data_IF_355995181808
#
_entry.id   IF_355995181808
#
_cell.length_a   1.000
_cell.length_b   1.000
_cell.length_c   1.000
_cell.angle_alpha   90.00
_cell.angle_beta   90.00
_cell.angle_gamma   90.00
#
_symmetry.space_group_name_H-M   'P 1'
#
loop_
_entity.id
_entity.type
_entity.pdbx_description
1 polymer ?
#
# COMPACT_ATOMS: atom_id res chain seq x y z
N UNK A 1 34.27 -21.60 19.15
CA UNK A 1 33.87 -20.10 19.44
C UNK A 1 32.33 -20.26 18.57
N UNK A 2 31.13 -20.31 18.65
CA UNK A 2 30.16 -20.08 17.84
C UNK A 2 29.90 -18.44 17.40
N UNK A 3 29.50 -18.96 15.88
CA UNK A 3 29.10 -17.76 14.66
C UNK A 3 28.57 -16.45 16.25
N UNK A 4 27.68 -16.81 16.76
CA UNK A 4 26.72 -15.86 17.73
C UNK A 4 27.42 -15.06 18.79
N UNK A 5 28.65 -16.14 19.50
CA UNK A 5 29.87 -15.36 20.38
C UNK A 5 30.52 -14.77 19.55
N UNK A 6 31.01 -14.90 18.45
CA UNK A 6 31.89 -14.19 17.67
C UNK A 6 31.09 -12.75 17.37
N UNK A 7 30.17 -12.76 16.44
CA UNK A 7 29.43 -11.64 15.47
C UNK A 7 28.29 -10.99 16.51
N UNK A 8 27.63 -11.79 17.41
CA UNK A 8 26.69 -10.45 18.51
C UNK A 8 27.54 -9.43 19.05
N UNK A 9 28.27 -9.62 19.94
CA UNK A 9 28.59 -7.90 20.39
C UNK A 9 29.25 -6.88 19.35
N UNK A 10 29.46 -7.34 18.37
CA UNK A 10 30.54 -6.48 17.23
C UNK A 10 28.88 -6.08 16.78
N UNK A 11 27.88 -6.34 16.11
CA UNK A 11 26.56 -6.32 15.75
C UNK A 11 26.02 -4.90 17.20
N UNK A 12 26.26 -5.75 18.16
CA UNK A 12 25.16 -4.31 18.74
C UNK A 12 26.13 -3.05 19.50
N UNK A 13 27.47 -3.57 19.34
CA UNK A 13 28.72 -2.33 19.11
C UNK A 13 28.56 -1.39 17.98
N UNK A 14 27.78 -1.71 17.33
CA UNK A 14 27.65 -0.56 15.89
C UNK A 14 26.76 0.71 16.09
N UNK A 15 26.98 1.17 15.92
CA UNK A 15 26.72 2.82 15.81
C UNK A 15 25.14 2.90 14.98
N UNK A 16 24.28 3.79 16.26
CA UNK A 16 22.47 3.06 15.53
C UNK A 16 21.93 2.12 15.81
N UNK A 17 22.69 1.09 16.51
CA UNK A 17 22.20 -0.48 16.63
C UNK A 17 20.89 -0.11 18.06
N UNK A 18 19.74 -0.77 17.88
CA UNK A 18 19.26 -0.83 19.42
C UNK A 18 18.66 -1.98 19.73
N UNK A 19 18.50 -2.98 18.33
CA UNK A 19 18.04 -4.68 18.88
C UNK A 19 18.63 -5.45 18.05
N UNK A 20 19.22 -6.54 18.31
CA UNK A 20 19.56 -7.39 17.13
C UNK A 20 18.70 -8.59 17.62
N UNK A 21 18.07 -9.57 16.49
CA UNK A 21 17.53 -10.62 16.57
C UNK A 21 18.00 -11.81 16.17
N UNK A 22 17.60 -13.17 16.29
CA UNK A 22 17.85 -14.41 15.87
C UNK A 22 16.47 -14.95 14.90
N UNK A 23 16.55 -14.95 13.78
CA UNK A 23 15.50 -15.09 13.53
C UNK A 23 15.56 -16.54 12.25
N UNK A 24 14.77 -17.42 11.18
CA UNK A 24 14.95 -18.68 10.65
C UNK A 24 14.99 -19.52 11.54
N UNK A 25 15.51 -20.73 10.79
CA UNK A 25 15.33 -22.10 11.19
C UNK A 25 15.96 -22.06 12.66
N UNK A 26 16.95 -21.50 12.99
CA UNK A 26 17.60 -21.22 14.46
C UNK A 26 16.58 -21.01 15.88
N UNK A 27 16.37 -20.14 15.30
CA UNK A 27 15.02 -19.35 16.39
C UNK A 27 13.97 -20.12 16.26
N UNK A 28 13.46 -21.22 15.21
CA UNK A 28 12.46 -22.03 15.66
C UNK A 28 12.79 -23.58 15.98
N UNK A 29 14.15 -23.59 16.46
CA UNK A 29 14.33 -25.00 16.52
C UNK A 29 14.01 -25.90 15.86
N UNK A 30 14.46 -25.21 14.43
CA UNK A 30 13.90 -26.11 12.93
C UNK A 30 15.52 -26.92 12.12
N UNK A 31 16.42 -26.16 12.64
CA UNK A 31 17.52 -25.40 12.03
C UNK A 31 18.17 -27.30 11.73
N UNK A 32 18.88 -27.25 10.32
CA UNK A 32 19.90 -28.62 10.45
C UNK A 32 21.38 -28.04 10.62
N UNK A 33 22.27 -28.86 10.23
CA UNK A 33 23.55 -28.79 10.55
C UNK A 33 24.40 -27.93 8.82
N UNK A 34 23.38 -27.78 8.12
CA UNK A 34 23.66 -27.13 7.27
C UNK A 34 23.24 -25.28 6.90
N UNK A 35 21.75 -25.31 7.94
CA UNK A 35 21.38 -24.16 8.05
C UNK A 35 22.00 -23.01 8.32
N UNK A 36 21.61 -21.77 7.64
CA UNK A 36 22.14 -20.48 7.38
C UNK A 36 22.43 -19.72 9.32
N UNK A 37 22.34 -18.82 9.55
CA UNK A 37 22.17 -18.03 10.38
C UNK A 37 22.10 -16.43 10.03
N UNK A 38 20.32 -16.02 10.53
CA UNK A 38 19.45 -15.01 10.17
C UNK A 38 19.37 -14.29 11.30
N UNK A 39 20.12 -13.39 10.66
CA UNK A 39 20.20 -11.96 11.96
C UNK A 39 19.58 -10.56 11.71
N UNK A 40 18.83 -10.22 12.28
CA UNK A 40 17.65 -9.13 12.38
C UNK A 40 18.43 -7.81 12.97
N UNK A 41 18.87 -7.00 12.52
CA UNK A 41 19.30 -5.30 13.08
C UNK A 41 18.84 -4.26 12.64
N UNK A 42 18.07 -3.76 13.87
CA UNK A 42 17.37 -2.86 14.13
C UNK A 42 18.05 -1.63 14.93
N UNK A 43 17.14 -0.57 13.93
CA UNK A 43 17.65 0.88 14.22
C UNK A 43 16.93 1.84 13.60
N UNK A 44 17.07 3.07 14.15
CA UNK A 44 15.76 4.43 13.75
C UNK A 44 16.59 5.25 12.78
N UNK A 45 15.84 6.31 11.99
CA UNK A 45 16.78 6.73 10.84
C UNK A 45 17.88 6.84 10.31
N UNK A 46 18.94 6.59 10.16
CA UNK A 46 19.87 6.63 9.50
C UNK A 46 20.88 5.25 9.73
N UNK A 47 21.22 4.53 9.14
CA UNK A 47 22.06 3.46 9.14
C UNK A 47 23.00 3.38 7.76
N UNK A 48 24.67 3.39 8.35
CA UNK A 48 26.08 3.03 7.86
C UNK A 48 25.88 1.82 7.46
N UNK A 49 25.40 1.18 6.43
CA UNK A 49 25.83 -0.93 6.55
C UNK A 49 27.50 -0.68 6.23
N UNK A 50 28.31 0.37 6.02
CA UNK A 50 29.11 0.15 5.70
C UNK A 50 30.04 -0.67 7.06
N UNK A 51 29.92 -0.32 8.08
CA UNK A 51 30.28 -0.88 9.09
C UNK A 51 30.13 -2.06 9.19
N UNK A 52 29.01 -2.84 8.85
CA UNK A 52 29.14 -4.24 8.55
C UNK A 52 30.22 -4.95 8.46
N UNK A 53 30.71 -4.06 6.71
CA UNK A 53 32.03 -4.22 6.08
C UNK A 53 32.90 -4.34 6.88
N UNK A 54 32.74 -3.40 7.71
CA UNK A 54 34.32 -3.39 8.63
C UNK A 54 34.13 -4.26 9.79
N UNK A 55 33.41 -5.23 10.33
CA UNK A 55 33.17 -6.13 10.72
C UNK A 55 34.99 -6.87 10.82
N UNK A 56 35.21 -7.05 9.37
CA UNK A 56 36.13 -8.42 9.42
C UNK A 56 36.07 -9.45 8.44
N UNK A 57 34.98 -9.68 8.45
CA UNK A 57 34.46 -11.06 7.68
C UNK A 57 34.21 -10.69 6.12
N UNK A 58 34.30 -11.77 5.57
CA UNK A 58 34.51 -12.05 3.88
C UNK A 58 32.63 -11.97 4.00
N UNK A 59 32.27 -11.31 2.66
CA UNK A 59 30.70 -11.27 2.07
C UNK A 59 30.63 -10.04 1.58
N UNK A 60 29.55 -9.96 1.40
CA UNK A 60 28.73 -8.69 0.72
C UNK A 60 27.66 -8.05 1.30
N UNK A 61 27.76 -6.35 1.08
CA UNK A 61 27.79 -5.56 1.85
C UNK A 61 26.67 -4.40 1.28
N UNK A 62 24.98 -4.43 1.69
CA UNK A 62 23.99 -3.44 0.82
C UNK A 62 23.75 -2.45 1.70
N UNK A 63 23.30 -1.24 1.46
CA UNK A 63 23.14 0.11 2.41
C UNK A 63 21.58 -0.02 2.29
N UNK A 64 20.87 0.29 3.48
CA UNK A 64 19.58 0.50 3.15
C UNK A 64 18.69 1.03 1.67
N UNK A 65 17.70 0.32 1.57
CA UNK A 65 16.91 0.29 0.50
C UNK A 65 17.32 -0.29 -1.40
N UNK A 66 19.06 -1.23 -0.63
CA UNK A 66 19.57 -1.45 -1.90
C UNK A 66 18.63 -3.15 -2.00
N UNK A 67 18.39 -3.37 -1.21
CA UNK A 67 17.38 -4.81 -1.35
C UNK A 67 16.00 -4.49 -1.68
N UNK A 68 15.81 -3.25 -2.32
CA UNK A 68 14.14 -3.13 -1.91
C UNK A 68 13.73 -2.96 -0.52
N UNK A 69 12.51 -2.36 -0.71
CA UNK A 69 11.72 -1.87 0.89
C UNK A 69 11.99 -3.02 1.82
N UNK A 70 11.39 -3.98 1.81
CA UNK A 70 10.57 -4.71 3.10
C UNK A 70 12.36 -5.55 3.72
N UNK A 71 13.23 -6.03 2.68
CA UNK A 71 14.18 -6.56 2.93
C UNK A 71 15.60 -5.69 3.16
N UNK A 72 15.37 -4.00 2.75
CA UNK A 72 15.84 -3.18 2.76
C UNK A 72 17.58 -3.05 2.29
N UNK A 73 17.94 -3.68 2.95
CA UNK A 73 19.67 -4.34 2.61
C UNK A 73 20.53 -4.80 4.67
N UNK A 74 21.70 -5.15 4.32
CA UNK A 74 22.12 -5.66 5.15
C UNK A 74 23.95 -6.33 4.92
N UNK A 75 23.83 -7.36 4.97
CA UNK A 75 24.96 -8.10 5.04
C UNK A 75 24.84 -10.20 4.73
N UNK A 76 25.32 -10.20 3.83
CA UNK A 76 25.62 -11.69 3.76
C UNK A 76 26.80 -12.19 4.06
N UNK A 77 27.74 -12.41 5.21
CA UNK A 77 29.08 -12.46 5.70
C UNK A 77 29.07 -14.26 5.74
N UNK A 78 30.45 -14.77 5.52
CA UNK A 78 30.90 -15.83 5.95
C UNK A 78 31.33 -15.57 7.65
N UNK A 79 31.02 -16.23 8.70
CA UNK A 79 31.80 -16.79 10.05
C UNK A 79 31.87 -17.36 10.75
N UNK A 80 33.41 -17.68 10.85
CA UNK A 80 34.11 -19.07 11.33
C UNK A 80 33.84 -20.37 10.46
N UNK A 81 33.61 -20.03 8.72
CA UNK A 81 32.96 -20.85 7.80
C UNK A 81 31.41 -21.64 7.26
N UNK A 82 30.72 -20.46 8.39
CA UNK A 82 29.14 -20.56 8.43
C UNK A 82 28.75 -19.46 7.50
N UNK A 83 27.84 -19.37 6.35
CA UNK A 83 27.04 -18.69 6.24
C UNK A 83 26.74 -17.73 7.07
N UNK A 84 25.98 -16.25 6.97
CA UNK A 84 25.36 -15.65 7.96
C UNK A 84 24.80 -14.22 7.39
N UNK A 85 23.14 -14.14 7.35
CA UNK A 85 22.27 -13.27 6.51
C UNK A 85 22.21 -12.44 7.72
N UNK A 86 22.37 -11.45 7.60
CA UNK A 86 22.37 -9.53 8.58
C UNK A 86 21.29 -8.92 7.65
N UNK A 87 20.29 -8.72 8.31
CA UNK A 87 19.05 -7.66 7.60
C UNK A 87 18.65 -6.70 8.22
N UNK A 88 18.70 -5.60 8.07
CA UNK A 88 18.64 -4.01 8.26
C UNK A 88 17.24 -4.15 8.15
N UNK A 89 16.87 -3.98 9.32
CA UNK A 89 15.35 -3.07 9.67
C UNK A 89 15.34 -1.44 10.49
N UNK A 90 14.55 -0.91 9.71
CA UNK A 90 14.28 0.47 10.11
C UNK A 90 13.02 0.03 11.07
N UNK A 91 13.16 0.61 12.68
CA UNK A 91 11.85 0.43 12.85
C UNK A 91 10.83 1.90 12.37
N UNK A 92 11.04 2.61 12.36
CA UNK A 92 10.54 4.09 12.01
C UNK A 92 9.20 3.60 10.58
N UNK A 93 10.45 3.27 9.67
CA UNK A 93 9.31 1.97 8.45
C UNK A 93 8.40 1.24 9.03
N UNK A 94 8.99 0.50 10.05
CA UNK A 94 8.13 -1.00 10.78
C UNK A 94 7.11 -0.16 11.34
N UNK A 95 7.10 0.64 12.21
CA UNK A 95 5.95 1.37 12.62
C UNK A 95 5.00 2.04 11.73
N UNK A 96 5.11 2.50 10.36
CA UNK A 96 4.21 2.52 9.42
C UNK A 96 3.38 1.01 8.61
N UNK A 97 4.26 0.56 8.94
CA UNK A 97 3.45 -0.80 8.23
C UNK A 97 2.93 -1.63 9.48
N UNK A 98 3.41 -1.16 10.46
CA UNK A 98 2.41 -1.92 11.68
C UNK A 98 0.81 -1.29 12.37
N UNK A 99 1.13 0.26 11.35
CA UNK A 99 -0.15 1.20 11.84
C UNK A 99 -0.88 0.77 10.11
N UNK A 100 -0.25 0.39 9.25
CA UNK A 100 -1.00 -0.18 8.00
C UNK A 100 -2.03 -1.31 8.09
N UNK A 101 -1.19 -2.03 8.73
CA UNK A 101 -1.71 -4.11 9.36
C UNK A 101 -2.79 -3.92 10.64
N UNK A 102 -2.74 -2.87 11.21
CA UNK A 102 -3.52 -2.42 12.29
C UNK A 102 -5.10 -2.54 11.94
N UNK A 103 -4.88 -1.86 10.54
CA UNK A 103 -5.84 -1.19 9.79
C UNK A 103 -6.26 -2.43 8.89
N UNK A 104 -5.75 -3.30 8.42
CA UNK A 104 -5.72 -4.08 7.77
C UNK A 104 -5.52 -3.91 5.80
N UNK A 105 -4.35 -3.29 6.15
CA UNK A 105 -3.56 -2.64 4.92
C UNK A 105 -2.06 -2.81 5.18
N UNK A 106 -1.76 -3.36 3.92
CA UNK A 106 -0.26 -4.13 3.79
C UNK A 106 -0.53 -3.85 1.90
N UNK A 107 0.89 -3.84 1.40
CA UNK A 107 0.99 -4.13 0.18
C UNK A 107 1.97 -5.44 -0.66
N UNK A 108 2.17 -5.64 -1.53
CA UNK A 108 3.12 -6.29 -2.10
C UNK A 108 4.10 -6.68 -2.68
N UNK A 109 5.37 -6.49 -2.34
CA UNK A 109 6.68 -5.97 -3.13
C UNK A 109 7.01 -7.25 -4.28
N UNK A 110 7.45 -7.42 -5.28
CA UNK A 110 8.30 -8.39 -5.98
C UNK A 110 9.67 -8.43 -5.33
N UNK A 111 9.76 -9.59 -4.76
CA UNK A 111 11.46 -9.94 -3.93
C UNK A 111 12.04 -11.19 -5.10
N UNK A 112 13.27 -10.78 -5.50
CA UNK A 112 13.54 -12.30 -6.00
C UNK A 112 13.84 -13.32 -4.91
N UNK A 113 13.58 -14.72 -5.79
CA UNK A 113 13.02 -15.66 -4.82
C UNK A 113 11.66 -16.19 -4.16
N UNK A 114 10.85 -14.97 -4.47
CA UNK A 114 9.71 -15.06 -4.23
C UNK A 114 8.56 -15.65 -5.28
N UNK A 115 7.86 -16.31 -5.22
CA UNK A 115 6.77 -16.11 -6.61
C UNK A 115 5.38 -15.47 -6.12
N UNK A 116 5.06 -15.81 -4.98
CA UNK A 116 3.64 -14.91 -4.45
C UNK A 116 4.01 -12.95 -4.67
N UNK A 117 5.77 -13.12 -4.23
CA UNK A 117 6.00 -11.64 -3.27
C UNK A 117 5.71 -11.63 -2.09
N UNK A 118 6.68 -10.35 -1.77
CA UNK A 118 7.08 -10.44 0.19
C UNK A 118 5.71 -9.51 0.60
N UNK A 119 4.84 -9.22 1.42
CA UNK A 119 3.95 -8.56 1.85
C UNK A 119 4.40 -7.53 2.75
N UNK A 120 4.38 -6.01 3.40
CA UNK A 120 5.09 -5.06 4.01
C UNK A 120 4.26 -5.50 5.39
N UNK A 121 3.57 -6.32 5.80
CA UNK A 121 3.87 -6.82 7.25
C UNK A 121 4.64 -7.87 7.64
N UNK A 122 5.47 -8.85 6.94
CA UNK A 122 6.73 -9.38 6.98
C UNK A 122 7.56 -8.59 8.45
N UNK A 123 8.24 -7.57 8.15
CA UNK A 123 9.00 -7.38 9.28
C UNK A 123 8.38 -7.41 10.78
N UNK A 124 7.06 -7.43 10.60
CA UNK A 124 6.06 -7.35 11.74
C UNK A 124 5.94 -8.92 12.58
N UNK A 125 5.89 -9.69 11.44
CA UNK A 125 5.92 -11.11 11.68
C UNK A 125 7.88 -11.37 12.08
N UNK A 126 8.35 -10.65 11.58
CA UNK A 126 9.98 -10.86 12.15
C UNK A 126 10.33 -10.89 14.19
N UNK A 127 9.31 -9.48 13.77
CA UNK A 127 9.83 -8.66 15.32
C UNK A 127 8.79 -9.97 16.17
N UNK A 128 7.58 -10.49 15.94
CA UNK A 128 6.78 -10.97 16.55
C UNK A 128 7.37 -12.94 16.71
N UNK A 129 7.98 -13.43 15.87
CA UNK A 129 8.39 -14.18 15.54
C UNK A 129 9.91 -15.15 16.37
N UNK A 130 11.04 -13.92 16.10
CA UNK A 130 12.38 -14.10 16.01
C UNK A 130 12.53 -13.78 17.45
N UNK A 131 13.63 -14.57 18.32
CA UNK A 131 14.67 -14.44 19.22
C UNK A 131 14.90 -13.09 19.43
N UNK A 132 14.62 -12.04 20.49
CA UNK A 132 15.49 -11.01 20.31
C UNK A 132 16.63 -11.25 21.44
N UNK A 133 18.01 -11.45 20.95
CA UNK A 133 19.75 -11.28 21.54
C UNK A 133 19.95 -10.74 21.70
N UNK A 134 19.31 -9.24 21.46
CA UNK A 134 20.20 -7.81 22.07
C UNK A 134 19.31 -6.87 22.14
N UNK A 135 18.86 -5.97 22.86
CA UNK A 135 18.20 -4.58 22.75
C UNK A 135 16.52 -4.93 23.27
N UNK A 136 15.71 -3.80 23.22
CA UNK A 136 14.36 -4.85 23.32
C UNK A 136 13.32 -4.39 21.76
N UNK A 137 12.80 -5.05 21.46
CA UNK A 137 11.72 -4.53 20.66
C UNK A 137 10.15 -4.71 21.21
N UNK A 138 9.16 -4.32 20.06
CA UNK A 138 8.05 -4.42 20.55
C UNK A 138 7.58 -5.64 20.40
N UNK A 139 6.55 -5.71 21.38
CA UNK A 139 5.49 -6.94 21.34
C UNK A 139 4.42 -6.77 20.16
N UNK A 140 3.93 -7.97 18.87
CA UNK A 140 3.42 -7.86 17.72
C UNK A 140 2.75 -8.88 17.92
N UNK A 141 1.46 -8.66 18.09
CA UNK A 141 0.18 -9.75 17.59
C UNK A 141 -0.15 -9.61 16.47
N UNK A 142 -0.64 -10.96 16.11
CA UNK A 142 -1.47 -10.86 14.48
C UNK A 142 -2.86 -9.82 14.85
N UNK A 143 -3.05 -8.84 13.94
CA UNK A 143 -3.98 -8.37 13.80
C UNK A 143 -5.25 -8.44 12.82
N UNK A 144 -6.29 -8.31 13.78
CA UNK A 144 -7.57 -8.88 12.93
C UNK A 144 -7.84 -8.90 12.09
N UNK A 145 -7.76 -7.25 11.68
CA UNK A 145 -7.80 -6.70 10.49
C UNK A 145 -7.17 -6.98 9.80
N UNK A 146 -5.77 -7.39 9.76
CA UNK A 146 -5.28 -7.83 8.95
C UNK A 146 -5.13 -9.12 8.30
N UNK A 147 -6.12 -9.73 9.45
CA UNK A 147 -5.91 -11.52 9.14
C UNK A 147 -7.37 -11.38 8.04
N UNK A 148 -8.24 -10.81 8.18
CA UNK A 148 -8.98 -10.67 7.32
C UNK A 148 -9.27 -9.90 5.69
N UNK A 149 -8.52 -9.10 5.80
CA UNK A 149 -7.94 -8.32 4.60
C UNK A 149 -6.73 -8.87 3.59
N UNK A 150 -5.71 -9.77 4.84
CA UNK A 150 -4.71 -10.78 3.72
C UNK A 150 -5.59 -11.68 3.47
N UNK A 151 -6.12 -12.59 3.95
CA UNK A 151 -6.89 -13.86 3.38
C UNK A 151 -7.66 -13.56 2.25
N UNK A 152 -8.77 -12.73 2.23
CA UNK A 152 -9.09 -11.93 0.75
C UNK A 152 -8.44 -11.91 0.15
N UNK A 153 -7.08 -10.82 -0.03
CA UNK A 153 -6.34 -10.45 -0.64
C UNK A 153 -5.44 -11.47 -1.50
N UNK A 154 -5.40 -12.29 -0.65
CA UNK A 154 -4.41 -13.40 -1.41
C UNK A 154 -5.02 -14.87 -2.05
N UNK A 155 -6.79 -14.90 -1.45
CA UNK A 155 -7.56 -16.22 -2.11
C UNK A 155 -7.89 -15.33 -3.46
N UNK A 156 -7.60 -13.45 -3.79
CA UNK A 156 -8.61 -12.99 -4.61
C UNK A 156 -7.19 -13.48 -6.17
N UNK A 157 -5.98 -13.01 -5.39
CA UNK A 157 -4.45 -13.02 -6.12
C UNK A 157 -4.19 -14.76 -6.43
N UNK A 158 -4.73 -15.58 -5.75
CA UNK A 158 -4.69 -16.80 -6.41
C UNK A 158 -5.58 -17.56 -7.23
N UNK A 159 -6.91 -16.81 -7.09
CA UNK A 159 -8.15 -17.45 -8.18
C UNK A 159 -7.82 -16.20 -9.47
N UNK A 160 -7.34 -15.14 -9.59
CA UNK A 160 -6.40 -14.45 -10.64
C UNK A 160 -5.46 -14.85 -11.43
N UNK A 161 -4.20 -15.45 -10.63
CA UNK A 161 -3.35 -16.64 -11.67
C UNK A 161 -4.27 -17.54 -12.18
N UNK A 162 -4.92 -18.63 -11.69
CA UNK A 162 -5.65 -19.22 -12.06
C UNK A 162 -6.17 -19.38 -13.50
N UNK A 163 -7.09 -18.13 -13.53
CA UNK A 163 -7.92 -17.36 -14.78
C UNK A 163 -6.54 -17.00 -15.78
N UNK A 164 -5.79 -16.68 -15.21
CA UNK A 164 -4.53 -16.44 -16.57
C UNK A 164 -3.67 -17.58 -16.88
N UNK A 165 -3.62 -18.71 -15.86
CA UNK A 165 -3.16 -19.89 -16.38
C UNK A 165 -3.62 -20.87 -17.30
N UNK A 166 -5.28 -20.82 -16.82
CA UNK A 166 -6.47 -21.09 -18.02
C UNK A 166 -5.77 -20.32 -19.25
N UNK A 167 -5.78 -19.24 -19.75
CA UNK A 167 -5.68 -18.47 -21.04
C UNK A 167 -4.37 -19.26 -21.45
N UNK A 168 -3.32 -19.32 -20.72
CA UNK A 168 -1.78 -19.81 -21.31
C UNK A 168 -2.30 -21.16 -21.35
N UNK A 169 -2.73 -21.98 -21.18
CA UNK A 169 -3.32 -23.48 -21.56
C UNK A 169 -4.31 -23.95 -22.79
N UNK A 170 -5.19 -22.38 -23.34
CA UNK A 170 -5.93 -22.64 -24.13
C UNK A 170 -4.76 -21.97 -25.44
N UNK A 171 -3.52 -21.32 -25.11
CA UNK A 171 -2.76 -21.08 -25.89
C UNK A 171 -1.71 -22.24 -26.35
N UNK A 172 -1.91 -23.42 -25.46
CA UNK A 172 -0.74 -24.32 -25.40
C UNK A 172 0.92 -24.02 -25.01
N UNK A 173 0.88 -22.74 -24.15
CA UNK A 173 1.92 -21.99 -23.50
C UNK A 173 1.87 -23.00 -22.16
N UNK A 174 2.70 -23.89 -22.14
CA UNK A 174 2.74 -24.64 -20.88
C UNK A 174 3.89 -24.04 -19.80
N UNK A 175 4.67 -23.45 -20.08
CA UNK A 175 5.66 -22.69 -19.36
C UNK A 175 4.95 -21.46 -18.82
N UNK A 176 4.14 -20.63 -18.90
CA UNK A 176 3.65 -19.31 -18.35
C UNK A 176 1.97 -19.99 -17.88
N UNK A 177 1.63 -21.30 -18.15
CA UNK A 177 0.42 -22.01 -17.58
C UNK A 177 0.86 -22.39 -16.03
N UNK A 178 1.78 -23.22 -16.25
CA UNK A 178 2.35 -23.67 -14.94
C UNK A 178 3.03 -23.19 -14.05
N UNK A 179 3.88 -21.80 -14.78
CA UNK A 179 4.35 -20.67 -14.03
C UNK A 179 3.05 -19.86 -13.25
N UNK A 180 2.11 -19.91 -13.58
CA UNK A 180 1.16 -19.23 -13.21
C UNK A 180 0.35 -19.80 -12.04
N UNK A 181 0.44 -21.38 -12.29
CA UNK A 181 -0.46 -22.12 -11.40
C UNK A 181 0.38 -22.37 -10.08
N UNK A 182 1.54 -22.69 -10.11
CA UNK A 182 2.76 -22.35 -9.23
C UNK A 182 2.40 -20.96 -8.27
N UNK A 183 2.41 -20.23 -8.70
CA UNK A 183 2.29 -18.68 -8.23
C UNK A 183 0.48 -18.44 -7.47
N UNK A 184 0.17 -19.26 -7.96
CA UNK A 184 -1.48 -19.22 -7.69
C UNK A 184 -1.34 -20.01 -6.11
N UNK A 185 -0.55 -21.43 -6.45
CA UNK A 185 -0.69 -22.32 -5.20
C UNK A 185 0.19 -21.61 -4.03
N UNK A 186 1.22 -20.70 -4.57
CA UNK A 186 2.23 -19.85 -3.31
C UNK A 186 0.79 -18.90 -2.30
N UNK A 187 -0.10 -18.25 -3.26
CA UNK A 187 -0.73 -16.68 -2.92
C UNK A 187 -1.75 -17.53 -1.83
N UNK A 188 -2.34 -18.65 -2.55
CA UNK A 188 -3.24 -19.72 -1.58
C UNK A 188 -2.97 -20.01 0.01
N UNK A 189 -1.50 -20.28 -0.37
CA UNK A 189 -0.86 -20.89 1.00
C UNK A 189 -0.73 -19.76 2.02
N UNK A 190 -0.60 -18.57 1.45
CA UNK A 190 -0.54 -17.03 2.55
C UNK A 190 -1.53 -16.80 2.13
N UNK A 191 -2.97 -17.18 1.93
CA UNK A 191 -4.07 -17.13 2.38
C UNK A 191 -4.72 -17.98 3.76
N UNK A 192 -4.27 -19.23 3.44
CA UNK A 192 -4.67 -19.96 4.47
C UNK A 192 -3.89 -19.38 5.91
N UNK A 193 -2.76 -19.17 5.75
CA UNK A 193 -2.20 -18.67 6.82
C UNK A 193 -2.55 -17.26 7.32
N UNK A 194 -2.48 -16.25 6.61
CA UNK A 194 -3.45 -15.21 7.05
C UNK A 194 -4.73 -15.62 7.78
N UNK A 195 -5.73 -16.20 7.52
CA UNK A 195 -7.10 -17.16 7.81
C UNK A 195 -6.39 -17.48 9.16
N UNK A 196 -5.74 -18.32 9.13
CA UNK A 196 -4.80 -18.64 10.91
C UNK A 196 -4.65 -17.70 12.17
N UNK A 197 -4.39 -16.33 11.15
CA UNK A 197 -3.33 -15.68 11.68
C UNK A 197 -1.92 -15.97 12.32
N UNK A 198 -1.47 -16.61 11.08
CA UNK A 198 -0.26 -16.80 11.42
C UNK A 198 0.85 -16.35 10.80
N UNK A 199 1.70 -15.57 10.94
CA UNK A 199 3.02 -14.90 10.93
C UNK A 199 3.94 -15.77 9.33
N UNK A 200 3.84 -15.25 8.28
CA UNK A 200 4.50 -15.77 6.79
C UNK A 200 5.98 -15.05 6.74
N UNK A 201 7.15 -15.54 6.89
CA UNK A 201 8.16 -14.94 7.03
C UNK A 201 9.34 -14.84 5.39
N UNK A 202 8.74 -16.18 4.79
CA UNK A 202 9.21 -16.04 3.52
C UNK A 202 7.97 -17.24 2.95
N UNK A 203 8.75 -18.17 1.47
CA UNK A 203 7.94 -19.23 0.95
C UNK A 203 8.32 -20.52 1.11
N UNK A 204 9.57 -20.48 2.22
CA UNK A 204 10.21 -21.89 2.58
C UNK A 204 9.15 -22.90 3.02
N UNK A 205 8.70 -23.99 3.09
CA UNK A 205 7.56 -24.62 3.34
C UNK A 205 6.51 -24.47 3.66
N UNK A 206 6.06 -22.97 3.01
CA UNK A 206 4.94 -22.27 2.84
C UNK A 206 3.34 -23.03 2.82
N UNK A 207 3.86 -24.01 1.50
CA UNK A 207 2.82 -24.97 0.79
C UNK A 207 2.43 -25.74 1.86
N UNK A 208 3.20 -26.89 2.57
CA UNK A 208 3.10 -27.69 3.39
C UNK A 208 2.54 -27.29 4.52
N UNK A 209 3.25 -26.18 5.38
CA UNK A 209 2.86 -25.16 6.50
C UNK A 209 1.14 -25.06 5.74
N UNK A 210 0.61 -25.11 5.17
CA UNK A 210 -0.24 -24.44 4.91
C UNK A 210 -1.95 -25.47 4.45
N UNK A 211 -0.78 -26.71 4.58
CA UNK A 211 -1.52 -28.05 4.01
C UNK A 211 -1.71 -28.22 2.86
N UNK A 212 -1.06 -27.42 2.34
CA UNK A 212 -1.79 -27.76 0.21
C UNK A 212 -0.53 -28.55 0.05
N UNK A 213 0.43 -28.89 0.58
CA UNK A 213 1.41 -30.36 0.10
C UNK A 213 0.91 -31.20 -1.10
N UNK A 214 -0.19 -31.57 -1.33
CA UNK A 214 -0.41 -31.84 -2.72
C UNK A 214 -0.25 -31.38 -3.80
N UNK A 215 -0.55 -30.05 -3.86
CA UNK A 215 0.16 -29.32 -5.31
C UNK A 215 1.59 -29.69 -6.00
N UNK A 216 2.77 -30.13 -4.78
CA UNK A 216 3.71 -30.72 -5.33
C UNK A 216 3.75 -31.96 -6.70
N UNK A 217 2.65 -32.72 -6.26
CA UNK A 217 2.56 -34.12 -6.57
C UNK A 217 1.80 -33.81 -8.12
N UNK A 218 0.57 -32.70 -7.83
CA UNK A 218 -0.11 -32.06 -9.57
C UNK A 218 0.96 -31.50 -10.29
N UNK A 219 1.72 -30.84 -9.68
CA UNK A 219 2.59 -29.52 -10.06
C UNK A 219 3.71 -30.32 -10.95
N UNK A 220 3.91 -31.25 -10.41
CA UNK A 220 5.52 -32.31 -10.24
C UNK A 220 5.46 -33.14 -11.72
N UNK A 221 4.04 -33.79 -11.90
CA UNK A 221 3.81 -34.26 -13.04
C UNK A 221 4.22 -33.88 -14.63
N UNK A 222 5.56 -33.95 -15.32
CA UNK A 222 5.90 -33.47 -16.44
C UNK A 222 5.08 -34.21 -17.85
N UNK A 223 4.36 -35.14 -17.37
CA UNK A 223 3.07 -35.80 -18.58
C UNK A 223 1.92 -35.46 -18.12
N UNK A 224 1.65 -34.94 -17.09
CA UNK A 224 0.08 -34.38 -17.48
C UNK A 224 -0.47 -33.04 -18.40
N UNK A 225 -1.17 -33.42 -18.79
CA UNK A 225 -1.94 -32.06 -19.72
C UNK A 225 -1.99 -31.12 -18.60
N UNK A 226 -1.64 -29.74 -19.17
CA UNK A 226 -1.57 -28.53 -18.15
C UNK A 226 -3.10 -28.29 -17.90
N UNK A 227 -4.29 -28.79 -18.85
CA UNK A 227 -5.99 -28.54 -18.38
C UNK A 227 -6.21 -29.34 -17.48
N UNK A 228 -5.25 -30.58 -17.34
CA UNK A 228 -5.87 -31.29 -16.38
C UNK A 228 -5.11 -31.18 -14.69
N UNK A 229 -3.94 -31.09 -15.16
CA UNK A 229 -2.95 -29.72 -13.73
C UNK A 229 -4.04 -28.95 -13.16
N UNK A 230 -4.53 -27.96 -14.29
CA UNK A 230 -5.18 -26.98 -13.39
C UNK A 230 -6.63 -27.35 -13.10
N UNK A 231 -7.24 -28.47 -13.23
CA UNK A 231 -8.54 -28.51 -12.81
C UNK A 231 -8.10 -29.10 -11.46
N UNK A 232 -7.13 -30.57 -11.09
CA UNK A 232 -6.77 -30.59 -10.10
C UNK A 232 -6.52 -30.00 -9.09
N UNK A 233 -5.31 -28.39 -9.67
CA UNK A 233 -5.08 -27.86 -9.39
C UNK A 233 -5.91 -26.80 -8.08
N UNK A 234 -7.01 -26.15 -8.92
CA UNK A 234 -8.40 -25.65 -8.79
C UNK A 234 -9.27 -26.30 -7.32
N UNK A 235 -9.45 -27.69 -7.65
CA UNK A 235 -10.02 -28.12 -6.55
C UNK A 235 -9.08 -28.28 -5.15
N UNK A 236 -8.10 -28.95 -5.40
CA UNK A 236 -6.49 -28.75 -3.90
C UNK A 236 -6.98 -26.85 -3.45
N UNK A 237 -7.02 -26.04 -4.02
CA UNK A 237 -6.68 -24.74 -3.39
C UNK A 237 -8.08 -24.33 -2.89
N UNK A 238 -8.97 -24.73 -3.08
CA UNK A 238 -10.37 -24.36 -3.06
C UNK A 238 -10.36 -22.79 -3.30
N UNK A 239 -9.62 -22.86 -4.92
CA UNK A 239 -9.91 -21.56 -5.27
C UNK A 239 -11.08 -20.65 -5.84
N UNK A 240 -11.60 -19.40 -5.57
CA UNK A 240 -13.18 -19.50 -5.84
C UNK A 240 -12.61 -18.59 -7.26
N UNK A 241 -13.74 -18.64 -8.09
CA UNK A 241 -13.89 -18.01 -9.49
C UNK A 241 -13.56 -16.29 -9.73
N UNK A 242 -13.09 -15.85 -9.58
CA UNK A 242 -12.92 -14.31 -9.66
C UNK A 242 -13.76 -13.55 -9.76
N UNK A 243 -15.01 -14.26 -10.56
CA UNK A 243 -16.53 -13.17 -10.05
C UNK A 243 -17.49 -13.42 -8.83
N UNK A 244 -16.47 -14.60 -8.09
CA UNK A 244 -17.62 -14.54 -7.05
C UNK A 244 -16.92 -13.46 -5.28
N UNK A 245 -15.63 -13.53 -5.86
CA UNK A 245 -15.01 -12.73 -5.37
C UNK A 245 -15.68 -11.06 -5.61
N UNK A 246 -15.14 -10.78 -4.26
CA UNK A 246 -15.14 -8.77 -4.91
C UNK A 246 -14.19 -8.48 -5.15
N UNK A 247 -14.06 -7.90 -6.84
CA UNK A 247 -12.62 -7.27 -7.03
C UNK A 247 -12.24 -6.82 -6.12
N UNK A 248 -11.29 -7.07 -6.00
CA UNK A 248 -9.75 -6.18 -5.62
C UNK A 248 -9.64 -5.65 -7.07
N UNK A 249 -10.86 -4.35 -6.92
CA UNK A 249 -10.25 -2.97 -7.67
C UNK A 249 -9.62 -2.69 -5.88
N UNK A 250 -8.43 -2.14 -6.15
CA UNK A 250 -7.19 -1.55 -4.65
C UNK A 250 -8.47 -0.47 -4.39
N UNK A 251 -8.66 -0.30 -3.61
CA UNK A 251 -9.71 0.13 -2.56
C UNK A 251 -9.56 2.03 -3.07
N UNK A 252 -10.09 2.56 -3.90
CA UNK A 252 -10.16 3.98 -4.37
C UNK A 252 -10.58 4.38 -2.64
N UNK A 253 -9.49 5.04 -1.75
CA UNK A 253 -9.78 5.12 -0.38
C UNK A 253 -9.61 6.93 -0.62
N UNK A 254 -10.87 7.54 -0.02
CA UNK A 254 -10.61 8.50 0.74
C UNK A 254 -10.05 8.72 1.71
N UNK A 255 -9.60 9.75 1.89
CA UNK A 255 -7.79 10.35 2.36
C UNK A 255 -7.83 11.50 3.08
N UNK A 256 -7.42 11.88 4.41
CA UNK A 256 -6.87 13.35 4.57
C UNK A 256 -5.84 13.86 4.19
N UNK A 257 -5.70 14.95 3.04
CA UNK A 257 -4.43 15.35 2.53
C UNK A 257 -3.79 16.41 3.58
N UNK A 258 -2.74 16.06 4.01
CA UNK A 258 -1.26 17.09 4.76
C UNK A 258 -0.08 17.64 3.60
N UNK A 259 0.07 18.33 4.58
CA UNK A 259 1.72 19.34 3.61
C UNK A 259 2.41 18.32 2.98
N UNK A 260 2.50 17.08 3.81
CA UNK A 260 3.52 16.35 2.95
C UNK A 260 2.93 15.38 1.74
N UNK A 261 1.51 15.67 1.47
CA UNK A 261 0.81 15.25 -0.16
C UNK A 261 0.96 16.51 -1.12
N UNK A 262 1.43 17.43 -0.57
CA UNK A 262 1.44 19.06 -1.57
C UNK A 262 1.73 18.85 -3.11
N UNK A 263 2.64 18.04 -3.06
CA UNK A 263 3.77 17.70 -4.40
C UNK A 263 2.79 16.79 -5.61
N UNK A 264 2.33 15.71 -4.84
CA UNK A 264 1.13 14.99 -5.61
C UNK A 264 -0.58 15.81 -6.04
N UNK A 265 -0.66 16.58 -4.94
CA UNK A 265 -1.83 17.54 -5.36
C UNK A 265 -1.27 18.64 -6.31
N UNK A 266 -0.06 19.41 -6.49
CA UNK A 266 -0.03 20.07 -7.67
C UNK A 266 0.27 19.06 -8.84
N UNK A 267 0.63 17.75 -8.71
CA UNK A 267 0.68 16.92 -10.29
C UNK A 267 -0.67 16.33 -10.48
N UNK A 268 -1.31 16.16 -9.43
CA UNK A 268 -3.16 16.10 -10.23
C UNK A 268 -3.80 17.24 -10.43
N UNK A 269 -3.56 18.33 -10.06
CA UNK A 269 -3.56 19.84 -10.40
C UNK A 269 -3.88 20.26 -11.85
N UNK A 270 -2.65 20.41 -12.09
CA UNK A 270 -2.22 20.51 -13.34
C UNK A 270 -2.51 19.83 -14.30
N UNK A 271 -2.59 18.47 -13.63
CA UNK A 271 -3.01 17.67 -15.05
C UNK A 271 -4.47 17.48 -15.15
N UNK A 272 -5.24 17.56 -14.27
CA UNK A 272 -6.55 17.81 -14.13
C UNK A 272 -7.33 19.09 -14.75
N UNK A 273 -6.37 20.79 -14.85
CA UNK A 273 -7.06 21.25 -15.23
C UNK A 273 -6.89 21.75 -16.19
N UNK A 274 -5.87 21.18 -17.41
CA UNK A 274 -5.43 21.16 -18.70
C UNK A 274 -6.80 21.46 -19.98
N UNK A 275 -7.98 20.63 -19.51
CA UNK A 275 -9.12 20.71 -20.29
C UNK A 275 -9.56 22.33 -20.03
N UNK A 276 -9.82 22.56 -18.86
CA UNK A 276 -10.22 23.64 -18.25
C UNK A 276 -9.28 24.80 -19.11
N UNK A 277 -8.33 24.80 -19.36
CA UNK A 277 -7.18 26.09 -19.66
C UNK A 277 -8.10 25.75 -21.26
N UNK A 278 -7.69 24.44 -21.60
CA UNK A 278 -8.23 24.87 -23.22
C UNK A 278 -9.39 25.54 -23.84
N UNK A 279 -10.49 25.42 -22.50
CA UNK A 279 -12.33 25.49 -22.86
C UNK A 279 -12.14 26.85 -22.53
N UNK A 280 -11.45 27.53 -21.74
CA UNK A 280 -11.22 28.89 -21.70
C UNK A 280 -10.13 29.96 -22.29
N UNK A 281 -9.04 29.11 -23.47
CA UNK A 281 -8.50 29.85 -24.05
C UNK A 281 -7.16 30.76 -23.12
N UNK A 282 -6.91 29.95 -22.00
CA UNK A 282 -6.06 30.51 -20.48
C UNK A 282 -5.46 29.77 -19.87
N UNK A 283 -4.07 29.52 -20.26
CA UNK A 283 -2.87 28.86 -19.77
C UNK A 283 -2.51 29.46 -18.34
N UNK A 284 -2.82 30.82 -18.20
CA UNK A 284 -2.28 31.20 -16.85
C UNK A 284 -3.46 31.16 -15.66
N UNK A 285 -4.07 30.33 -15.88
CA UNK A 285 -5.47 29.59 -14.70
C UNK A 285 -4.50 29.92 -13.69
N UNK A 286 -5.56 30.56 -12.43
CA UNK A 286 -4.62 30.11 -10.81
C UNK A 286 -4.08 28.86 -10.68
N UNK A 287 -4.97 28.05 -10.98
CA UNK A 287 -4.98 26.38 -10.86
C UNK A 287 -3.53 25.82 -11.57
N UNK A 288 -2.88 26.49 -12.24
CA UNK A 288 -2.21 26.01 -13.35
C UNK A 288 -0.90 26.65 -12.84
N UNK A 289 -0.73 28.16 -12.09
CA UNK A 289 0.26 29.01 -12.23
C UNK A 289 0.62 28.66 -10.45
N UNK A 290 -0.16 28.16 -9.67
CA UNK A 290 0.08 27.52 -8.20
C UNK A 290 1.30 27.25 -7.83
N UNK A 291 1.95 27.84 -7.17
CA UNK A 291 3.32 27.19 -6.54
C UNK A 291 3.25 26.06 -5.18
N UNK A 292 4.11 25.04 -4.99
CA UNK A 292 4.28 24.21 -4.10
C UNK A 292 4.72 24.80 -2.83
N UNK A 293 4.82 25.88 -2.60
CA UNK A 293 4.84 25.91 -1.31
C UNK A 293 3.72 26.74 -0.93
N UNK A 294 2.64 27.09 -1.61
CA UNK A 294 1.22 27.76 -1.31
C UNK A 294 0.45 26.61 -1.22
N UNK A 295 0.77 25.36 -1.88
CA UNK A 295 0.32 24.44 -1.31
C UNK A 295 0.22 23.81 -0.33
N UNK A 296 1.93 24.00 0.11
CA UNK A 296 1.83 23.20 1.61
C UNK A 296 1.31 23.88 2.41
N UNK A 297 1.46 25.33 2.09
CA UNK A 297 1.32 26.16 3.31
C UNK A 297 -0.30 26.13 3.54
N UNK A 298 -0.98 26.14 2.31
CA UNK A 298 -2.43 25.77 2.49
C UNK A 298 -3.00 24.79 2.94
N UNK A 299 -2.29 23.95 2.99
CA UNK A 299 -2.68 22.17 3.16
C UNK A 299 -2.35 22.31 4.83
N UNK A 300 -1.35 22.89 5.34
CA UNK A 300 -1.04 23.32 7.07
C UNK A 300 -1.97 24.22 7.57
N UNK A 301 -3.08 25.31 6.67
CA UNK A 301 -3.50 25.95 7.79
C UNK A 301 -4.78 25.27 8.36
N UNK A 302 -5.04 25.79 9.58
CA UNK A 302 -6.64 24.80 10.05
C UNK A 302 -7.65 25.71 9.48
N UNK A 303 -7.52 26.52 8.67
CA UNK A 303 -8.80 26.89 8.22
C UNK A 303 -9.15 26.21 6.71
N UNK A 304 -8.09 25.53 6.39
CA UNK A 304 -8.47 24.56 5.08
C UNK A 304 -8.56 22.95 5.51
N UNK A 305 -8.86 22.40 4.78
CA UNK A 305 -9.55 20.92 4.63
C UNK A 305 -9.25 20.37 2.98
N UNK A 306 -8.60 19.66 3.61
CA UNK A 306 -8.36 18.81 1.91
C UNK A 306 -8.56 17.09 1.75
N UNK A 307 -9.12 16.72 0.80
CA UNK A 307 -9.70 15.49 0.94
C UNK A 307 -9.14 14.94 -0.32
N UNK A 308 -8.34 13.66 -0.73
CA UNK A 308 -7.97 12.85 -1.50
C UNK A 308 -8.54 11.96 -1.66
N UNK A 309 -8.76 11.20 -3.01
CA UNK A 309 -8.54 9.19 -3.16
C UNK A 309 -7.46 8.47 -3.51
N UNK A 310 -6.64 7.98 -3.31
CA UNK A 310 -5.77 7.12 -3.69
C UNK A 310 -5.80 5.56 -3.77
N UNK A 311 -5.87 5.49 -5.20
CA UNK A 311 -5.60 3.87 -6.05
C UNK A 311 -4.43 3.80 -6.04
N UNK A 312 -3.79 2.65 -5.79
CA UNK A 312 -2.97 2.11 -5.82
C UNK A 312 -1.55 2.94 -5.28
N UNK A 313 -1.80 3.50 -3.66
CA UNK A 313 -0.65 4.61 -3.59
C UNK A 313 -0.31 6.02 -4.62
N UNK A 314 -1.42 6.07 -5.80
CA UNK A 314 -1.86 7.31 -6.60
C UNK A 314 -2.86 8.13 -6.21
N UNK A 315 -2.66 9.45 -6.08
CA UNK A 315 -3.53 9.96 -6.04
C UNK A 315 -4.33 10.92 -7.22
N UNK A 316 -5.59 10.01 -7.20
CA UNK A 316 -6.26 10.41 -8.47
C UNK A 316 -7.86 10.93 -8.52
N UNK A 317 -8.42 11.86 -6.89
CA UNK A 317 -8.98 12.75 -6.93
C UNK A 317 -8.41 13.82 -5.97
N UNK A 318 -8.70 14.94 -5.66
CA UNK A 318 -8.64 16.02 -4.58
C UNK A 318 -9.49 17.16 -4.94
N UNK A 319 -9.63 17.18 -3.77
CA UNK A 319 -10.73 18.57 -3.42
C UNK A 319 -9.66 19.64 -1.82
N UNK A 320 -10.32 20.85 -1.98
CA UNK A 320 -10.17 21.52 -0.82
C UNK A 320 -10.97 22.51 -0.69
N UNK A 321 -11.33 22.30 0.67
CA UNK A 321 -12.19 23.30 1.26
C UNK A 321 -11.62 24.30 2.32
N UNK A 322 -12.07 25.54 1.96
CA UNK A 322 -11.55 26.42 2.97
C UNK A 322 -12.97 26.89 3.64
N UNK A 323 -12.88 27.16 5.18
CA UNK A 323 -13.97 27.58 5.79
C UNK A 323 -13.55 29.48 6.63
N UNK A 324 -14.35 29.98 6.29
CA UNK A 324 -14.93 31.04 6.45
C UNK A 324 -16.13 31.49 7.13
N UNK A 325 -16.49 31.45 9.02
CA UNK A 325 -17.06 31.73 9.35
C UNK A 325 -18.25 30.27 9.19
N UNK A 326 -19.16 30.89 9.19
CA UNK A 326 -20.16 29.60 8.59
C UNK A 326 -20.21 29.39 7.35
N UNK A 327 -19.34 29.50 6.69
CA UNK A 327 -19.52 29.38 5.17
C UNK A 327 -18.32 28.16 4.69
N UNK A 328 -18.39 27.56 4.23
CA UNK A 328 -17.55 26.61 3.41
C UNK A 328 -17.28 26.70 1.88
N UNK A 329 -16.20 27.24 1.82
CA UNK A 329 -15.32 27.32 0.16
C UNK A 329 -14.88 25.96 -0.66
N UNK A 330 -15.58 25.38 -1.22
CA UNK A 330 -14.67 24.67 -1.79
C UNK A 330 -14.41 24.69 -2.93
N UNK A 331 -13.01 24.55 -2.97
CA UNK A 331 -11.94 24.81 -4.11
C UNK A 331 -10.90 23.90 -4.33
N UNK A 332 -10.86 23.95 -6.01
CA UNK A 332 -9.91 22.97 -6.31
C UNK A 332 -10.18 21.05 -6.55
N UNK A 333 -11.51 20.89 -6.61
CA UNK A 333 -12.31 19.51 -7.15
C UNK A 333 -11.41 19.30 -7.98
N UNK A 334 -10.73 18.47 -8.24
CA UNK A 334 -9.74 17.91 -9.31
C UNK A 334 -9.68 16.06 -9.61
N UNK A 335 -9.83 15.88 -10.60
CA UNK A 335 -9.64 14.13 -10.81
C UNK A 335 -9.01 13.98 -12.09
N UNK A 336 -8.10 12.85 -11.98
CA UNK A 336 -7.00 13.03 -12.59
C UNK A 336 -7.80 12.32 -14.10
N UNK A 337 -7.38 13.10 -15.53
CA UNK A 337 -7.63 12.95 -16.77
C UNK A 337 -8.15 11.61 -17.29
N UNK A 338 -7.35 10.36 -16.63
CA UNK A 338 -7.49 9.01 -17.17
C UNK A 338 -8.63 7.94 -15.91
N UNK A 339 -8.99 9.20 -15.09
CA UNK A 339 -10.05 8.31 -13.79
C UNK A 339 -11.64 9.37 -13.98
N UNK A 340 -11.61 10.03 -14.79
CA UNK A 340 -12.46 11.00 -15.28
C UNK A 340 -13.68 10.17 -15.52
N UNK A 341 -15.02 10.95 -14.76
CA UNK A 341 -16.45 9.52 -15.31
C UNK A 341 -16.63 8.63 -14.43
N UNK A 342 -15.56 8.64 -13.64
CA UNK A 342 -15.92 7.25 -12.55
C UNK A 342 -16.59 7.58 -11.09
N UNK A 343 -17.22 8.92 -11.46
CA UNK A 343 -17.79 9.16 -10.21
C UNK A 343 -16.74 9.74 -8.82
N UNK A 344 -15.50 9.55 -8.68
CA UNK A 344 -14.61 9.76 -7.96
C UNK A 344 -15.22 11.44 -7.24
N UNK A 345 -15.10 12.30 -8.35
CA UNK A 345 -15.26 13.69 -8.02
C UNK A 345 -16.21 14.35 -6.99
N UNK A 346 -17.91 13.40 -7.88
CA UNK A 346 -19.04 13.71 -6.95
C UNK A 346 -18.86 12.77 -5.43
N UNK A 347 -17.86 11.65 -5.35
CA UNK A 347 -17.90 10.89 -4.28
C UNK A 347 -17.21 11.63 -3.23
N UNK A 348 -16.27 12.37 -3.84
CA UNK A 348 -15.20 13.38 -2.70
C UNK A 348 -15.92 14.72 -2.23
N UNK A 349 -16.93 15.64 -3.14
CA UNK A 349 -17.76 16.43 -3.04
C UNK A 349 -18.55 15.96 -1.74
N UNK A 350 -19.16 14.63 -2.20
CA UNK A 350 -20.51 14.41 -0.90
C UNK A 350 -19.36 13.95 0.35
N UNK A 351 -18.25 13.37 0.29
CA UNK A 351 -17.29 13.14 1.32
C UNK A 351 -17.16 14.37 2.14
N UNK A 352 -16.32 15.38 1.61
CA UNK A 352 -15.97 16.52 1.94
C UNK A 352 -17.26 17.26 2.74
N UNK A 353 -18.33 17.38 2.31
CA UNK A 353 -19.31 17.67 2.78
C UNK A 353 -20.03 17.32 3.94
N UNK A 354 -19.73 16.09 4.09
CA UNK A 354 -20.08 15.39 5.31
C UNK A 354 -19.08 15.36 6.77
N UNK A 355 -18.13 16.05 6.27
CA UNK A 355 -16.68 16.04 6.77
C UNK A 355 -17.20 17.98 8.06
N UNK A 356 -17.99 18.40 7.23
CA UNK A 356 -18.23 19.96 7.42
C UNK A 356 -18.76 20.19 8.77
N UNK A 357 -18.06 21.05 10.18
CA UNK A 357 -18.56 21.10 11.13
C UNK A 357 -20.32 22.21 11.36
N UNK A 358 -21.32 21.23 12.26
CA UNK A 358 -22.54 21.45 12.32
C UNK A 358 -23.02 23.21 11.99
N UNK A 359 -21.45 24.25 12.34
CA UNK A 359 -22.14 25.41 12.50
C UNK A 359 -21.66 26.29 10.91
N UNK A 360 -21.08 25.11 9.96
CA UNK A 360 -21.56 25.21 8.28
C UNK A 360 -22.71 25.37 7.63
N UNK A 361 -23.60 26.53 7.55
CA UNK A 361 -24.69 26.77 7.22
C UNK A 361 -24.65 26.30 5.75
N UNK A 362 -23.32 27.42 4.78
CA UNK A 362 -23.70 27.61 3.28
C UNK A 362 -22.44 26.57 2.70
N UNK A 363 -22.41 26.28 1.78
CA UNK A 363 -21.58 25.72 1.23
C UNK A 363 -21.11 26.37 -0.44
N UNK A 364 -20.11 26.65 -0.61
CA UNK A 364 -19.91 28.07 -2.05
C UNK A 364 -19.05 27.67 -3.29
N UNK A 365 -19.01 27.84 -4.31
CA UNK A 365 -17.84 27.52 -5.38
C UNK A 365 -18.04 28.31 -6.42
N UNK A 366 -17.16 28.34 -7.34
CA UNK A 366 -17.11 28.95 -8.67
C UNK A 366 -16.69 28.10 -9.72
N UNK A 367 -16.61 27.86 -10.71
CA UNK A 367 -16.54 27.67 -12.05
C UNK A 367 -16.32 28.69 -13.25
N UNK A 368 -15.79 28.06 -13.89
CA UNK A 368 -15.57 28.85 -15.33
C UNK A 368 -17.06 28.70 -16.64
N UNK A 369 -17.38 29.90 -16.73
CA UNK A 369 -18.72 29.44 -17.82
C UNK A 369 -18.97 28.35 -18.66
N UNK A 370 -17.50 28.33 -19.21
CA UNK A 370 -17.17 26.69 -20.48
C UNK A 370 -17.00 25.83 -19.74
N UNK A 371 -17.07 25.51 -18.58
CA UNK A 371 -16.91 24.15 -17.82
C UNK A 371 -18.40 23.61 -17.99
N UNK A 372 -18.71 23.26 -18.77
CA UNK A 372 -20.27 22.74 -19.02
C UNK A 372 -20.46 21.47 -18.05
N UNK A 373 -19.39 20.47 -17.93
CA UNK A 373 -19.30 19.53 -16.90
C UNK A 373 -19.10 19.24 -15.76
N UNK A 374 -19.02 20.37 -15.23
CA UNK A 374 -18.71 20.81 -13.97
C UNK A 374 -19.75 21.63 -13.20
N UNK A 375 -20.68 22.44 -14.31
CA UNK A 375 -21.97 23.06 -14.02
C UNK A 375 -22.86 21.92 -13.85
N UNK A 376 -23.12 21.13 -14.53
CA UNK A 376 -23.66 19.80 -14.17
C UNK A 376 -23.59 18.79 -13.01
N UNK A 377 -22.24 18.82 -12.69
CA UNK A 377 -21.86 18.23 -11.76
C UNK A 377 -22.56 18.62 -9.83
N UNK A 378 -22.66 19.88 -10.63
CA UNK A 378 -22.93 21.17 -9.09
C UNK A 378 -24.43 21.07 -9.10
N UNK A 379 -24.97 21.42 -10.20
CA UNK A 379 -26.60 21.50 -10.24
C UNK A 379 -26.91 20.17 -9.98
N UNK A 380 -26.39 18.85 -10.17
CA UNK A 380 -26.91 17.97 -9.77
C UNK A 380 -26.41 17.42 -8.20
N UNK A 381 -25.40 18.30 -7.88
CA UNK A 381 -25.45 17.78 -5.78
C UNK A 381 -26.07 18.94 -5.62
N UNK A 382 -27.19 20.03 -5.90
CA UNK A 382 -27.94 20.47 -5.33
C UNK A 382 -27.06 21.83 -5.11
N UNK A 383 -26.11 22.59 -5.99
CA UNK A 383 -25.69 23.89 -6.16
C UNK A 383 -26.65 24.45 -6.59
N UNK A 384 -27.17 25.82 -6.64
CA UNK A 384 -27.35 26.53 -8.13
C UNK A 384 -26.56 27.98 -7.81
N UNK A 385 -26.89 28.05 -9.16
CA UNK A 385 -25.87 29.51 -9.61
C UNK A 385 -26.63 30.66 -8.67
N UNK A 386 -25.90 31.61 -8.34
CA UNK A 386 -26.29 32.59 -7.39
C UNK A 386 -25.81 33.85 -8.15
N UNK A 387 -24.25 34.34 -8.99
CA UNK A 387 -24.54 35.56 -9.72
C UNK A 387 -23.39 34.87 -10.33
N UNK A 388 -22.71 35.98 -11.20
CA UNK A 388 -21.60 35.77 -11.90
C UNK A 388 -20.57 36.55 -11.92
N UNK A 389 -19.14 36.49 -12.20
CA UNK A 389 -18.19 37.84 -12.25
C UNK A 389 -17.70 37.60 -13.34
N UNK A 390 -17.08 38.75 -13.92
CA UNK A 390 -15.88 38.49 -14.78
C UNK A 390 -14.63 38.95 -14.94
N UNK A 391 -14.26 37.50 -15.76
CA UNK A 391 -13.27 37.36 -15.45
C UNK A 391 -12.02 37.29 -16.67
N UNK A 392 -12.40 38.14 -17.76
CA UNK A 392 -11.61 38.66 -18.59
C UNK A 392 -12.09 38.11 -19.81
N UNK A 393 -12.38 37.20 -20.43
CA UNK A 393 -12.91 36.81 -21.24
C UNK A 393 -13.84 35.97 -21.32
N UNK A 394 -14.34 35.31 -20.08
CA UNK A 394 -15.44 34.82 -19.85
C UNK A 394 -15.69 34.90 -18.41
N UNK A 395 -16.90 34.88 -18.03
CA UNK A 395 -17.47 34.99 -16.59
C UNK A 395 -17.48 33.87 -15.98
N UNK A 396 -17.01 33.92 -14.37
CA UNK A 396 -16.82 32.92 -13.39
C UNK A 396 -18.79 32.51 -12.94
N UNK A 397 -19.39 31.28 -12.82
CA UNK A 397 -20.31 31.12 -12.48
C UNK A 397 -20.10 30.89 -10.83
N UNK A 398 -20.67 31.72 -9.56
CA UNK A 398 -21.26 31.22 -8.39
C UNK A 398 -21.69 30.74 -7.90
N UNK A 399 -22.24 29.58 -7.18
CA UNK A 399 -22.76 28.64 -6.95
C UNK A 399 -23.08 28.36 -5.53
N UNK A 400 -24.20 27.97 -4.99
CA UNK A 400 -24.16 28.03 -2.94
C UNK A 400 -25.51 26.63 -3.09
N UNK A 401 -24.76 26.18 -2.44
CA UNK A 401 -25.49 24.88 -1.70
C UNK A 401 -26.32 25.12 -0.23
N UNK A 402 -27.23 25.57 0.33
CA UNK A 402 -27.70 25.40 1.84
C UNK A 402 -27.54 24.28 2.42
N UNK A 403 -26.56 24.56 3.40
CA UNK A 403 -26.96 22.90 4.48
C UNK A 403 -27.84 22.86 5.23
N UNK A 404 -28.78 21.61 5.19
CA UNK A 404 -29.67 21.38 5.88
C UNK A 404 -29.71 21.04 7.21
N UNK A 405 -29.64 21.71 8.17
CA UNK A 405 -29.81 21.21 9.52
C UNK A 405 -29.95 19.82 9.93
N UNK A 406 -29.35 19.50 10.36
CA UNK A 406 -28.59 17.97 10.72
C UNK A 406 -29.60 17.85 11.49
N UNK A 407 -31.15 16.23 11.00
CA UNK A 407 -31.73 16.22 12.28
C UNK A 407 -31.02 15.51 13.40
N UNK A 408 -30.95 15.59 14.89
CA UNK A 408 -30.58 15.38 16.11
C UNK A 408 -30.38 13.71 15.93
N UNK A 409 -29.28 13.62 16.69
CA UNK A 409 -28.77 12.47 17.18
C UNK A 409 -29.51 12.24 18.51
N UNK A 410 -30.79 11.70 18.36
CA UNK A 410 -31.39 11.33 19.67
C UNK A 410 -30.41 10.61 20.50
N UNK A 411 -30.85 11.00 21.88
CA UNK A 411 -30.33 10.24 22.80
C UNK A 411 -30.92 9.23 23.33
N UNK A 412 -30.45 8.04 22.75
CA UNK A 412 -31.22 6.75 23.29
C UNK A 412 -29.74 5.54 23.73
#
# INVERSE_FOLDING_TARGET
MTVLDVLLPRLVALPGVLAVSLGGSRARGTHRSDSDWDLGVYYRGGFDARALGRLGFAGHVAQPGEWGRIVNGGAWLTVEGEPVDVLLRDLDVVDVWRTDADHGRFEIDQVEGHLAGLPTYTPLGEIAVNQVLAGRLPAVAYPTALREAAQERWRWNAAFSLTIAEQHVRRGDRTLALGMMTRATAQAAHAVMAGRGAWVLGEKGLVDDAGLGGAHDVLGDDRADPAEVLHELRALLDAPRPQELRSHRTRARTVRLRPADAGEVLTLQRAAYVPEARAHEDIDLPPLTEHLAEIREQLADGSVTAWGVRDDGRLVAAVRITRSGSTAVVSRLVVAPDRQGEGLGSGLLRHAEEQLDDDVSVIELFTGEHSVTNLRLYDRLGFRETHRTDAGTYALVHMAKPRGTGRGRSPG
#
